data_IF_406083006870
#
_entry.id   IF_406083006870
#
_cell.length_a   1.000
_cell.length_b   1.000
_cell.length_c   1.000
_cell.angle_alpha   90.00
_cell.angle_beta   90.00
_cell.angle_gamma   90.00
#
_symmetry.space_group_name_H-M   'P 1'
#
loop_
_entity.id
_entity.type
_entity.pdbx_description
1 polymer ?
#
# COMPACT_ATOMS: atom_id res chain seq x y z
N UNK A 1 16.30 14.55 9.10
CA UNK A 1 15.74 14.17 10.04
C UNK A 1 15.43 14.62 11.06
N UNK A 2 13.63 14.29 11.90
CA UNK A 2 13.42 15.40 12.94
C UNK A 2 14.06 14.67 14.25
N UNK A 3 14.25 15.63 15.62
CA UNK A 3 15.12 14.59 16.38
C UNK A 3 14.00 13.27 17.58
N UNK A 4 12.50 14.01 16.83
CA UNK A 4 11.97 12.42 17.29
C UNK A 4 12.23 11.61 16.45
N UNK A 5 12.43 11.11 15.00
CA UNK A 5 12.60 10.03 14.20
C UNK A 5 13.88 9.69 14.72
N UNK A 6 14.87 10.52 14.76
CA UNK A 6 16.02 9.87 15.46
C UNK A 6 15.85 9.38 16.65
N UNK A 7 15.08 10.04 17.86
CA UNK A 7 15.23 9.04 18.74
C UNK A 7 14.20 7.78 18.65
N UNK A 8 13.30 7.59 17.67
CA UNK A 8 12.50 6.26 17.89
C UNK A 8 13.58 5.55 16.64
N UNK A 9 14.03 5.93 15.84
CA UNK A 9 15.20 5.21 14.93
C UNK A 9 16.52 4.50 16.39
N UNK A 10 16.82 5.37 17.36
CA UNK A 10 17.35 4.80 17.98
C UNK A 10 17.02 3.80 18.97
N UNK A 11 15.19 3.52 19.31
CA UNK A 11 14.56 2.59 20.19
C UNK A 11 14.33 1.42 19.70
N UNK A 12 14.02 1.39 18.20
CA UNK A 12 13.78 0.30 16.82
C UNK A 12 14.93 -0.03 17.13
N UNK A 13 15.84 0.17 17.28
CA UNK A 13 17.74 -0.11 16.66
C UNK A 13 18.01 -0.88 17.78
N UNK A 14 17.94 -1.05 18.95
CA UNK A 14 18.50 -0.90 20.47
C UNK A 14 17.30 -1.87 20.62
N UNK A 15 16.22 -2.38 20.34
CA UNK A 15 15.48 -3.41 20.51
C UNK A 15 15.42 -3.40 22.24
N UNK A 16 15.44 -5.37 22.79
CA UNK A 16 15.26 -5.42 23.91
C UNK A 16 16.59 -5.19 24.63
N UNK A 17 18.09 -4.86 23.79
CA UNK A 17 19.23 -4.17 24.87
C UNK A 17 18.71 -2.82 25.50
N UNK A 18 17.78 -2.17 24.77
CA UNK A 18 17.69 -0.63 25.28
C UNK A 18 19.12 0.15 24.69
N UNK A 19 18.73 1.36 25.08
CA UNK A 19 19.78 2.72 24.81
C UNK A 19 19.61 3.77 25.87
N UNK A 20 21.10 3.85 26.57
CA UNK A 20 20.90 4.63 27.77
C UNK A 20 20.79 6.48 27.08
N UNK A 21 19.82 7.11 28.18
CA UNK A 21 19.62 8.56 27.61
C UNK A 21 21.11 9.55 27.54
N UNK A 22 21.72 9.13 28.02
CA UNK A 22 22.91 9.43 28.36
C UNK A 22 23.70 9.70 26.81
N UNK A 23 24.00 7.90 25.98
CA UNK A 23 24.41 7.86 24.64
C UNK A 23 23.39 8.19 23.64
N UNK A 24 22.13 8.41 23.83
CA UNK A 24 21.23 9.32 22.94
C UNK A 24 21.17 10.81 22.50
N UNK A 25 22.03 11.15 23.94
CA UNK A 25 21.97 12.66 23.56
C UNK A 25 23.43 12.78 23.26
N UNK A 26 24.38 11.98 23.45
CA UNK A 26 25.82 12.18 22.73
C UNK A 26 25.52 12.05 21.12
N UNK A 27 24.90 11.01 20.67
CA UNK A 27 24.88 10.74 19.33
C UNK A 27 23.63 11.64 18.49
N UNK A 28 22.75 12.06 18.85
CA UNK A 28 21.84 13.12 18.35
C UNK A 28 22.36 14.42 18.85
N UNK A 29 23.44 14.39 19.60
CA UNK A 29 24.00 16.17 20.02
C UNK A 29 23.08 16.64 20.66
N UNK A 30 22.11 16.92 21.23
CA UNK A 30 20.96 17.08 22.23
C UNK A 30 20.90 17.16 23.44
N UNK A 31 20.57 17.82 24.55
CA UNK A 31 20.59 17.47 26.00
C UNK A 31 19.73 16.59 26.48
N UNK A 32 19.93 15.30 27.51
CA UNK A 32 19.63 14.51 28.54
C UNK A 32 18.20 14.82 28.59
N UNK A 33 17.87 16.44 29.08
CA UNK A 33 16.51 16.65 28.81
C UNK A 33 15.57 16.82 28.21
N UNK A 34 16.13 17.03 26.78
CA UNK A 34 15.62 17.22 25.42
C UNK A 34 15.04 15.85 25.03
N UNK A 35 16.31 14.79 25.36
CA UNK A 35 15.84 12.82 25.13
C UNK A 35 14.98 12.73 26.05
N UNK A 36 14.80 13.21 27.42
CA UNK A 36 13.79 12.99 29.07
C UNK A 36 12.16 13.43 27.37
N UNK A 37 12.07 14.38 27.32
CA UNK A 37 10.92 15.46 27.01
C UNK A 37 10.45 14.46 25.67
N UNK A 38 10.91 14.07 24.88
CA UNK A 38 10.60 13.18 23.44
C UNK A 38 10.51 11.50 24.04
N UNK A 39 11.09 11.48 25.16
CA UNK A 39 10.14 9.38 25.46
C UNK A 39 8.84 10.07 26.13
N UNK A 40 8.53 11.12 27.20
CA UNK A 40 7.62 11.69 27.72
C UNK A 40 6.47 12.01 26.37
N UNK A 41 7.01 12.64 25.52
CA UNK A 41 6.24 12.75 24.74
C UNK A 41 5.46 11.67 23.41
N UNK A 42 6.48 10.75 23.29
CA UNK A 42 6.12 9.67 22.81
C UNK A 42 4.59 8.66 23.78
N UNK A 43 5.26 8.38 25.36
CA UNK A 43 4.72 7.84 26.28
C UNK A 43 2.87 8.08 26.03
N UNK A 44 2.95 9.90 26.20
CA UNK A 44 2.02 10.66 26.11
C UNK A 44 0.88 9.65 24.90
N UNK A 45 2.00 9.37 23.90
CA UNK A 45 1.39 8.90 22.41
C UNK A 45 0.97 7.45 22.69
N UNK A 46 0.74 6.96 23.67
CA UNK A 46 0.69 5.69 23.77
C UNK A 46 1.67 4.95 23.41
N UNK A 47 2.88 4.83 23.54
CA UNK A 47 4.41 4.14 23.25
C UNK A 47 4.52 3.62 24.44
N UNK A 48 4.70 2.23 24.73
CA UNK A 48 5.17 1.64 25.94
C UNK A 48 7.00 1.71 26.00
N UNK A 49 7.60 2.95 26.57
CA UNK A 49 8.67 2.74 27.00
C UNK A 49 9.10 2.18 28.07
N UNK A 50 9.95 1.85 28.78
CA UNK A 50 9.95 1.52 29.91
C UNK A 50 11.50 2.23 30.10
N UNK A 51 12.28 2.72 31.39
CA UNK A 51 13.45 3.29 31.78
C UNK A 51 13.70 2.66 32.99
N UNK A 52 14.81 1.55 32.41
CA UNK A 52 15.89 1.00 33.45
C UNK A 52 17.04 1.39 33.82
N UNK A 53 17.61 1.94 34.96
CA UNK A 53 18.75 2.20 35.58
C UNK A 53 20.09 1.65 34.77
N UNK A 54 20.26 0.41 34.37
CA UNK A 54 21.04 -0.43 33.64
C UNK A 54 21.31 -0.19 32.25
N UNK A 55 19.71 -0.43 31.37
CA UNK A 55 20.29 -0.46 30.29
C UNK A 55 19.11 0.54 29.48
N UNK A 56 18.79 1.94 30.45
CA UNK A 56 18.50 2.75 29.53
C UNK A 56 16.73 2.98 29.40
N UNK A 57 16.08 3.37 28.07
CA UNK A 57 15.15 3.33 27.53
C UNK A 57 15.17 1.98 26.51
N UNK A 58 13.27 1.45 26.79
CA UNK A 58 13.71 0.08 26.42
C UNK A 58 12.07 0.19 25.55
N UNK A 59 11.60 0.13 24.16
CA UNK A 59 10.72 0.05 23.52
C UNK A 59 9.89 -0.92 23.52
N UNK A 60 9.10 -1.25 24.71
CA UNK A 60 8.05 -2.46 24.76
C UNK A 60 7.08 -2.71 23.77
N UNK A 61 6.29 -1.44 23.62
CA UNK A 61 5.11 -1.33 22.42
C UNK A 61 5.37 -0.50 21.85
N UNK A 62 4.50 -0.52 20.28
CA UNK A 62 3.99 -0.06 19.31
C UNK A 62 2.44 0.58 19.81
N UNK A 63 1.95 1.55 19.85
CA UNK A 63 0.82 1.64 19.10
C UNK A 63 -0.15 1.64 17.99
N UNK A 64 -1.26 1.12 17.68
CA UNK A 64 -1.69 1.04 16.43
C UNK A 64 -2.17 2.50 15.94
N UNK A 65 -1.05 3.54 16.15
CA UNK A 65 -1.45 5.16 15.46
C UNK A 65 -0.19 5.38 14.17
N UNK A 66 -0.93 6.08 13.25
CA UNK A 66 0.27 6.49 12.33
C UNK A 66 1.06 7.76 12.71
N UNK A 67 2.06 7.74 12.72
CA UNK A 67 2.87 8.60 12.93
C UNK A 67 4.13 8.41 12.26
N UNK A 68 4.24 10.00 10.97
CA UNK A 68 5.33 9.78 9.96
C UNK A 68 6.42 10.12 10.52
N UNK A 69 7.06 10.45 11.88
CA UNK A 69 8.45 10.29 12.30
C UNK A 69 8.31 8.38 12.58
N UNK A 70 7.60 7.94 13.17
CA UNK A 70 8.32 6.28 13.53
C UNK A 70 7.77 5.68 12.01
N UNK A 71 7.07 5.83 10.96
CA UNK A 71 7.29 5.07 9.82
C UNK A 71 8.30 5.40 9.12
N UNK A 72 8.99 6.76 9.17
CA UNK A 72 10.48 6.84 8.58
C UNK A 72 11.40 6.69 9.28
N UNK A 73 11.65 6.01 10.75
CA UNK A 73 12.26 5.96 11.63
C UNK A 73 12.94 4.47 11.13
N UNK A 74 11.75 3.55 10.87
CA UNK A 74 11.87 1.89 10.59
C UNK A 74 11.97 1.92 8.89
N UNK A 75 12.42 3.00 8.12
CA UNK A 75 12.58 2.64 6.63
C UNK A 75 14.31 2.80 7.21
N UNK A 76 14.73 1.74 5.74
CA UNK A 76 16.00 2.55 5.30
C UNK A 76 16.58 4.03 4.44
N UNK A 77 17.33 3.92 4.79
CA UNK A 77 18.09 5.26 4.44
C UNK A 77 18.22 6.44 3.37
N UNK A 78 18.32 4.91 2.24
CA UNK A 78 18.71 5.42 1.26
C UNK A 78 17.51 4.90 0.27
N UNK A 79 15.97 5.05 0.82
CA UNK A 79 15.04 4.63 0.01
C UNK A 79 14.52 6.13 -0.54
N UNK A 80 14.03 5.61 -2.22
CA UNK A 80 13.19 6.65 -2.73
C UNK A 80 12.00 6.99 -2.35
N UNK A 81 11.15 6.01 -1.76
CA UNK A 81 9.61 5.87 -1.36
C UNK A 81 9.52 6.00 0.17
N UNK A 82 9.43 7.20 0.45
CA UNK A 82 8.83 7.84 1.87
C UNK A 82 9.98 8.12 2.44
N UNK A 83 10.82 8.80 1.95
CA UNK A 83 11.48 10.09 1.88
C UNK A 83 11.52 11.10 2.96
N UNK A 84 9.97 11.37 2.86
CA UNK A 84 9.32 11.99 3.41
C UNK A 84 8.04 11.47 3.65
N UNK A 85 7.00 11.46 4.67
CA UNK A 85 5.94 11.23 5.15
C UNK A 85 5.14 11.94 6.11
N UNK A 86 3.39 12.29 5.38
CA UNK A 86 2.61 13.09 5.99
C UNK A 86 1.59 12.46 6.58
N UNK A 87 1.13 12.42 7.71
CA UNK A 87 0.09 11.59 7.89
C UNK A 87 -1.29 12.90 8.66
N UNK A 88 -2.04 12.45 7.82
CA UNK A 88 -3.64 13.77 8.25
C UNK A 88 -4.42 13.00 9.08
N UNK A 89 -5.07 13.49 9.92
CA UNK A 89 -6.30 13.52 10.84
C UNK A 89 -7.34 12.75 9.56
N UNK A 90 -7.70 13.76 9.02
CA UNK A 90 -8.63 13.66 7.72
C UNK A 90 -8.41 14.25 6.19
N UNK A 91 -8.55 13.85 5.16
CA UNK A 91 -8.89 14.29 4.23
C UNK A 91 -9.88 14.11 3.06
N UNK A 92 -10.07 14.24 2.17
CA UNK A 92 -10.92 14.40 1.21
C UNK A 92 -10.42 13.14 0.66
N UNK A 93 -9.18 13.16 0.24
CA UNK A 93 -8.79 11.95 -0.75
C UNK A 93 -6.99 12.00 -0.88
N UNK A 94 -6.52 11.34 -0.33
CA UNK A 94 -4.75 10.86 -0.29
C UNK A 94 -4.40 10.84 -1.93
N UNK A 95 -5.23 10.74 -2.91
CA UNK A 95 -4.76 10.76 -4.55
C UNK A 95 -4.63 12.05 -4.57
N UNK A 96 -5.63 13.09 -4.45
CA UNK A 96 -5.69 14.72 -4.50
C UNK A 96 -4.85 15.37 -3.95
N UNK A 97 -4.48 14.89 -2.80
CA UNK A 97 -3.20 16.12 -2.03
C UNK A 97 -1.73 15.12 -3.20
N UNK A 98 -1.59 14.10 -3.48
CA UNK A 98 -0.74 13.73 -3.99
C UNK A 98 -0.67 14.66 -5.41
N UNK A 99 -1.71 14.50 -6.27
CA UNK A 99 -1.96 15.14 -7.11
C UNK A 99 -1.21 16.95 -7.25
N UNK A 100 -2.21 17.34 -6.26
CA UNK A 100 -1.78 19.11 -6.18
C UNK A 100 -0.44 19.16 -5.44
N UNK A 101 -0.04 18.26 -4.92
CA UNK A 101 1.41 18.43 -4.53
C UNK A 101 2.53 18.12 -5.34
N UNK A 102 2.28 17.30 -6.62
CA UNK A 102 3.20 17.01 -7.73
C UNK A 102 3.05 18.32 -8.66
N UNK A 103 1.90 18.88 -8.96
CA UNK A 103 1.84 20.20 -9.55
C UNK A 103 3.06 21.09 -9.13
N UNK A 104 2.88 21.35 -7.59
CA UNK A 104 3.63 22.02 -6.61
C UNK A 104 5.46 22.11 -7.10
N UNK A 105 6.10 21.13 -7.67
CA UNK A 105 7.01 20.91 -7.17
C UNK A 105 7.37 19.71 -6.54
N UNK A 106 6.38 18.81 -5.39
CA UNK A 106 7.03 18.11 -4.96
C UNK A 106 7.82 17.14 -5.28
N UNK A 107 8.90 16.52 -4.40
CA UNK A 107 9.67 15.34 -4.68
C UNK A 107 8.99 14.19 -5.17
N UNK A 108 9.53 13.11 -5.76
CA UNK A 108 8.92 11.97 -6.27
C UNK A 108 9.73 10.97 -4.77
N UNK A 109 8.85 10.10 -4.33
CA UNK A 109 8.56 9.61 -3.53
C UNK A 109 7.74 10.02 -2.04
N UNK A 110 7.20 11.18 -2.06
CA UNK A 110 6.49 11.73 -0.99
C UNK A 110 4.96 10.56 -1.25
N UNK A 111 4.54 10.01 0.60
CA UNK A 111 4.20 9.68 1.29
C UNK A 111 3.11 10.13 1.49
N UNK A 112 1.67 10.11 1.27
CA UNK A 112 0.63 10.98 2.44
C UNK A 112 -0.41 9.48 2.66
N UNK A 113 -0.23 9.44 4.08
CA UNK A 113 -0.98 8.60 5.02
C UNK A 113 -2.32 9.80 5.47
N UNK A 114 -3.59 8.84 5.56
CA UNK A 114 -5.13 9.84 6.18
C UNK A 114 -5.61 8.53 7.39
N UNK A 115 -6.33 9.37 8.34
CA UNK A 115 -6.56 8.34 9.74
C UNK A 115 -7.94 8.02 8.94
N UNK A 116 -8.65 9.06 8.27
CA UNK A 116 -9.98 9.20 7.32
C UNK A 116 -9.77 9.80 5.98
N UNK A 117 -10.91 9.26 5.36
CA UNK A 117 -11.02 10.13 3.94
C UNK A 117 -12.23 10.53 3.84
N UNK A 118 -12.81 11.76 3.30
CA UNK A 118 -14.53 11.79 3.29
C UNK A 118 -14.49 11.86 1.84
N UNK A 119 -13.97 11.98 0.98
CA UNK A 119 -13.96 11.61 -0.38
C UNK A 119 -12.97 10.28 -0.94
N UNK A 120 -13.06 9.27 -0.21
CA UNK A 120 -12.31 8.38 -0.38
C UNK A 120 -12.57 7.82 -2.35
N UNK A 121 -11.65 7.33 -3.41
CA UNK A 121 -12.35 7.08 -4.51
C UNK A 121 -11.38 5.67 -4.79
N UNK A 122 -12.56 5.16 -5.37
CA UNK A 122 -11.85 3.76 -6.36
C UNK A 122 -12.13 4.01 -7.90
N UNK A 123 -11.59 2.86 -8.45
CA UNK A 123 -11.91 2.55 -9.88
C UNK A 123 -13.68 3.47 -10.31
N UNK A 124 -13.64 4.14 -11.41
CA UNK A 124 -14.87 4.35 -12.55
C UNK A 124 -15.85 5.15 -11.54
N UNK A 125 -15.27 5.77 -10.99
CA UNK A 125 -16.32 6.56 -9.67
C UNK A 125 -16.45 6.37 -8.18
N UNK A 126 -16.51 4.78 -8.29
CA UNK A 126 -16.96 4.61 -6.77
C UNK A 126 -15.93 4.57 -5.88
N UNK A 127 -17.08 4.72 -4.59
CA UNK A 127 -16.37 5.37 -3.59
C UNK A 127 -15.46 4.59 -2.55
N UNK A 128 -14.63 4.42 -2.17
CA UNK A 128 -13.48 3.83 -0.80
C UNK A 128 -14.10 4.24 0.62
N UNK A 129 -15.22 3.64 0.96
CA UNK A 129 -14.87 3.39 2.59
C UNK A 129 -13.61 3.60 3.27
N UNK A 130 -13.39 4.88 4.04
CA UNK A 130 -12.11 4.91 5.30
C UNK A 130 -12.52 5.52 6.04
N UNK A 131 -13.26 4.59 7.20
CA UNK A 131 -13.19 4.66 7.99
C UNK A 131 -11.78 5.22 9.20
N UNK A 132 -11.98 5.85 9.82
CA UNK A 132 -10.86 6.44 10.81
C UNK A 132 -10.20 5.25 11.58
N UNK A 133 -8.93 5.75 11.80
CA UNK A 133 -8.29 4.11 12.77
C UNK A 133 -8.45 2.78 12.65
N UNK A 134 -9.11 2.42 11.13
CA UNK A 134 -9.57 1.14 10.99
C UNK A 134 -8.72 0.58 9.67
N UNK A 135 -8.10 1.59 9.05
CA UNK A 135 -7.31 0.76 7.85
C UNK A 135 -6.12 1.76 7.28
N UNK A 136 -5.45 1.55 6.28
CA UNK A 136 -4.63 2.18 6.01
C UNK A 136 -4.84 2.75 3.95
N UNK A 137 -4.74 4.28 4.38
CA UNK A 137 -5.15 4.77 3.69
C UNK A 137 -4.10 5.67 2.82
N UNK A 138 -3.52 5.77 2.12
CA UNK A 138 -2.09 6.59 1.66
C UNK A 138 -2.08 6.35 0.30
N UNK A 139 -1.46 7.28 -0.35
CA UNK A 139 -1.04 7.42 -1.62
C UNK A 139 0.29 7.83 -1.71
N UNK A 140 1.02 7.48 -2.56
CA UNK A 140 2.98 7.48 -2.83
C UNK A 140 2.68 8.32 -4.56
N UNK A 141 3.61 9.72 -4.41
CA UNK A 141 4.18 9.97 -5.57
C UNK A 141 5.15 9.79 -5.96
N UNK A 142 5.07 9.23 -7.73
CA UNK A 142 6.10 8.43 -8.24
C UNK A 142 6.38 9.39 -9.34
N UNK A 143 7.62 9.60 -10.23
CA UNK A 143 7.98 9.76 -11.37
C UNK A 143 9.04 9.00 -12.70
N UNK A 144 7.76 8.06 -12.49
CA UNK A 144 8.20 6.59 -13.50
C UNK A 144 8.92 7.37 -14.89
N UNK A 145 10.11 6.83 -15.35
CA UNK A 145 10.18 6.26 -16.75
C UNK A 145 9.38 5.53 -17.53
N UNK A 146 8.33 5.89 -17.54
CA UNK A 146 8.01 5.01 -18.38
C UNK A 146 7.11 5.80 -19.11
N UNK A 147 5.95 5.15 -20.48
CA UNK A 147 5.13 5.83 -20.96
C UNK A 147 3.87 5.75 -20.93
N UNK A 148 2.77 6.26 -21.37
CA UNK A 148 1.23 6.43 -20.81
C UNK A 148 0.91 4.59 -20.49
N UNK A 149 1.10 3.75 -22.20
CA UNK A 149 0.76 2.38 -21.57
C UNK A 149 1.66 1.41 -20.81
N UNK A 150 2.82 1.88 -20.15
CA UNK A 150 3.72 0.85 -19.34
C UNK A 150 2.57 0.99 -18.21
N UNK A 151 2.06 2.55 -17.40
CA UNK A 151 1.58 2.70 -16.42
C UNK A 151 0.89 1.07 -15.47
N UNK A 152 0.41 0.28 -16.13
CA UNK A 152 -0.22 -1.11 -15.42
C UNK A 152 1.06 -1.47 -14.53
N UNK A 153 2.27 -1.58 -15.00
CA UNK A 153 3.15 -2.21 -14.27
C UNK A 153 3.34 -1.37 -12.70
N UNK A 154 2.36 0.02 -12.90
CA UNK A 154 2.94 0.12 -11.05
C UNK A 154 1.73 -0.34 -10.43
N UNK A 155 0.62 -0.40 -11.25
CA UNK A 155 -0.90 -1.32 -9.95
C UNK A 155 0.05 -2.53 -10.17
N UNK A 156 0.92 -3.45 -10.83
CA UNK A 156 0.90 -5.03 -10.82
C UNK A 156 2.18 -5.08 -9.91
N UNK A 157 3.06 -3.95 -9.83
CA UNK A 157 4.00 -3.84 -8.24
C UNK A 157 3.17 -3.62 -7.25
N UNK A 158 2.40 -2.50 -6.78
CA UNK A 158 1.74 -2.60 -5.76
C UNK A 158 0.90 -3.36 -5.22
N UNK A 159 0.19 -4.50 -6.32
CA UNK A 159 -0.78 -5.31 -5.92
C UNK A 159 0.70 -6.83 -5.42
N UNK A 160 1.04 -6.90 -5.88
CA UNK A 160 2.68 -7.97 -5.26
C UNK A 160 3.25 -7.55 -4.32
N UNK A 161 3.65 -6.42 -4.17
CA UNK A 161 4.16 -5.62 -2.50
C UNK A 161 3.18 -6.48 -2.07
N UNK A 162 1.92 -5.72 -1.80
CA UNK A 162 0.83 -5.59 -1.37
C UNK A 162 0.32 -6.95 -0.16
N UNK A 163 0.69 -8.01 -1.58
CA UNK A 163 0.78 -9.31 -1.32
C UNK A 163 1.48 -9.89 -0.43
N UNK A 164 2.41 -9.46 -0.77
CA UNK A 164 3.81 -9.76 0.07
C UNK A 164 4.13 -9.54 1.46
N UNK A 165 3.37 -7.81 1.53
CA UNK A 165 3.38 -7.21 2.98
C UNK A 165 2.65 -8.31 3.57
N UNK A 166 1.34 -8.19 3.24
CA UNK A 166 -0.02 -8.75 3.86
C UNK A 166 -0.03 -10.10 4.47
N UNK A 167 1.07 -11.34 3.40
CA UNK A 167 1.28 -12.70 3.58
C UNK A 167 2.47 -12.50 5.26
N UNK A 168 3.42 -11.95 5.28
CA UNK A 168 4.63 -11.63 5.66
C UNK A 168 4.18 -11.24 7.23
N UNK A 169 3.29 -9.89 7.08
CA UNK A 169 2.65 -9.50 8.46
C UNK A 169 0.97 -10.13 9.38
N UNK A 170 1.02 -11.22 8.50
CA UNK A 170 -0.77 -11.91 8.85
C UNK A 170 -0.61 -13.12 8.91
N UNK A 171 0.32 -14.24 8.09
CA UNK A 171 -0.04 -15.50 7.97
C UNK A 171 -1.12 -15.83 6.65
N UNK A 172 -1.48 -14.83 6.64
CA UNK A 172 -3.35 -15.00 5.08
C UNK A 172 -2.71 -15.05 4.05
N UNK A 173 -3.01 -15.85 3.13
CA UNK A 173 -2.49 -15.96 2.06
C UNK A 173 -3.75 -15.03 1.03
N UNK A 174 -2.99 -14.12 0.66
CA UNK A 174 -3.69 -12.99 -0.34
C UNK A 174 -3.35 -13.44 -1.99
N UNK A 175 -4.44 -13.15 -2.72
CA UNK A 175 -4.60 -13.62 -3.89
C UNK A 175 -4.70 -12.16 -4.74
N UNK A 176 -4.65 -12.27 -6.19
CA UNK A 176 -4.70 -10.71 -6.76
C UNK A 176 -5.25 -11.09 -7.99
N UNK A 177 -6.95 -10.27 -7.64
CA UNK A 177 -7.86 -9.91 -8.59
C UNK A 177 -7.24 -8.92 -9.52
N UNK A 178 -7.01 -9.38 -11.31
CA UNK A 178 -6.57 -8.67 -12.02
C UNK A 178 -8.00 -7.15 -12.17
N UNK A 179 -7.59 -5.91 -12.13
CA UNK A 179 -6.42 -5.29 -12.24
C UNK A 179 -5.87 -4.64 -10.77
N UNK A 180 -6.34 -4.86 -10.21
CA UNK A 180 -5.70 -3.55 -8.78
C UNK A 180 -6.20 -4.05 -7.47
N UNK A 181 -7.09 -5.33 -7.26
CA UNK A 181 -8.03 -5.88 -6.23
C UNK A 181 -6.82 -7.53 -5.53
N UNK A 182 -6.89 -6.79 -4.21
CA UNK A 182 -6.35 -7.75 -3.52
C UNK A 182 -7.35 -9.02 -2.53
N UNK A 183 -7.64 -9.91 -2.83
CA UNK A 183 -8.78 -10.70 -2.47
C UNK A 183 -7.86 -11.44 -1.56
N UNK A 184 -8.70 -11.99 0.23
CA UNK A 184 -8.75 -13.42 0.64
C UNK A 184 -9.88 -13.75 1.00
N UNK A 185 -10.02 -14.82 0.57
CA UNK A 185 -11.09 -15.80 0.22
C UNK A 185 -11.98 -15.50 -0.30
N UNK A 186 -11.74 -14.97 -1.46
CA UNK A 186 -12.41 -14.43 -2.79
C UNK A 186 -13.44 -13.08 -2.15
N UNK A 187 -12.68 -12.51 -0.97
CA UNK A 187 -12.96 -11.12 -0.59
C UNK A 187 -12.59 -10.26 -0.54
N UNK A 188 -12.54 -8.75 -0.83
CA UNK A 188 -11.83 -7.95 -2.05
C UNK A 188 -11.17 -7.71 0.28
N UNK A 189 -9.80 -7.51 0.28
CA UNK A 189 -9.32 -6.56 1.52
C UNK A 189 -8.45 -5.36 1.27
N UNK A 190 -8.28 -5.26 -0.07
CA UNK A 190 -7.58 -4.21 -0.31
C UNK A 190 -7.82 -3.74 -1.96
N UNK A 191 -7.16 -2.43 -2.34
CA UNK A 191 -7.18 -2.10 -3.82
C UNK A 191 -6.58 -0.98 -3.61
N UNK A 192 -5.76 -0.88 -5.46
CA UNK A 192 -5.10 0.19 -5.65
C UNK A 192 -5.29 1.06 -7.08
N UNK A 193 -5.33 2.43 -6.74
CA UNK A 193 -5.91 3.29 -8.20
C UNK A 193 -4.66 4.19 -8.32
N UNK A 194 -3.98 3.60 -9.45
CA UNK A 194 -3.02 4.54 -10.31
C UNK A 194 -3.85 5.55 -10.87
N UNK A 195 -3.73 6.77 -10.76
CA UNK A 195 -3.70 7.57 -11.57
C UNK A 195 -2.48 8.42 -11.63
N UNK A 196 -2.66 8.97 -13.02
CA UNK A 196 -1.34 10.24 -13.56
C UNK A 196 -1.56 11.42 -14.10
N UNK A 197 -0.68 12.43 -14.39
CA UNK A 197 -0.76 12.78 -15.69
C UNK A 197 0.45 12.68 -16.09
N UNK A 198 0.29 12.65 -17.93
CA UNK A 198 1.02 12.39 -18.66
C UNK A 198 1.06 13.24 -19.96
N UNK A 199 2.30 13.62 -20.64
CA UNK A 199 2.43 13.74 -22.04
C UNK A 199 2.17 12.82 -23.24
N UNK A 200 2.24 13.26 -24.61
CA UNK A 200 1.78 11.52 -25.46
C UNK A 200 3.01 10.83 -25.14
N UNK A 201 3.86 11.22 -24.54
CA UNK A 201 5.47 10.26 -24.70
C UNK A 201 5.59 10.03 -23.38
N UNK A 202 5.11 10.35 -22.19
CA UNK A 202 6.01 10.40 -21.12
C UNK A 202 5.05 10.68 -20.11
N UNK A 203 5.25 9.72 -19.00
CA UNK A 203 4.30 10.18 -17.45
C UNK A 203 4.89 11.48 -16.53
N UNK A 204 4.35 12.45 -16.48
CA UNK A 204 5.11 13.25 -15.74
C UNK A 204 4.71 13.04 -14.06
N UNK A 205 3.94 12.95 -13.59
CA UNK A 205 3.95 11.88 -12.39
C UNK A 205 2.67 11.03 -12.10
N UNK A 206 2.97 10.09 -11.43
CA UNK A 206 1.50 8.96 -10.77
C UNK A 206 1.26 9.39 -9.37
N UNK A 207 0.49 8.93 -9.36
CA UNK A 207 -0.44 9.08 -7.58
C UNK A 207 -0.72 7.57 -7.33
N UNK A 208 0.00 6.92 -6.57
CA UNK A 208 -0.46 5.23 -6.43
C UNK A 208 -1.39 5.26 -5.04
N UNK A 209 -2.62 5.47 -5.14
CA UNK A 209 -3.65 5.60 -4.13
C UNK A 209 -3.69 3.97 -3.49
N UNK A 210 -3.66 3.48 -2.54
CA UNK A 210 -3.68 2.55 -1.68
C UNK A 210 -4.62 2.37 -0.70
N UNK A 211 -5.71 1.49 -0.90
CA UNK A 211 -6.31 1.31 0.39
C UNK A 211 -6.79 -0.08 0.95
N UNK A 212 -6.58 -0.08 2.09
CA UNK A 212 -6.64 -1.81 3.07
C UNK A 212 -7.57 -1.58 4.06
N UNK A 213 -8.23 -2.71 4.24
CA UNK A 213 -9.19 -2.96 5.21
C UNK A 213 -8.24 -3.55 6.48
N UNK A 214 -7.60 -3.02 6.84
CA UNK A 214 -6.75 -3.77 7.88
C UNK A 214 -7.72 -4.27 9.40
N UNK A 215 -8.18 -3.15 10.45
CA UNK A 215 -8.97 -3.58 11.18
C UNK A 215 -10.58 -3.22 11.34
N UNK A 216 -11.09 -3.00 9.89
CA UNK A 216 -12.93 -2.80 10.34
C UNK A 216 -13.36 -4.01 10.47
N UNK A 217 -14.39 -3.94 10.95
CA UNK A 217 -15.67 -4.96 11.14
C UNK A 217 -16.44 -5.11 10.25
N UNK A 218 -17.67 -6.24 10.44
CA UNK A 218 -18.20 -6.23 9.72
C UNK A 218 -19.31 -5.20 9.28
N UNK A 219 -19.63 -4.42 11.16
CA UNK A 219 -20.40 -3.27 10.61
C UNK A 219 -19.90 -1.93 10.05
N UNK A 220 -18.66 -1.87 9.83
CA UNK A 220 -17.74 -0.57 9.00
C UNK A 220 -18.07 -0.68 7.53
N UNK A 221 -18.81 -1.67 7.42
CA UNK A 221 -18.78 -2.10 5.79
C UNK A 221 -20.20 -1.63 5.62
N UNK A 222 -20.87 -0.60 4.15
CA UNK A 222 -21.96 -0.84 3.99
C UNK A 222 -22.68 -2.37 3.32
N UNK A 223 -23.82 -2.20 3.78
CA UNK A 223 -24.66 -3.54 3.57
C UNK A 223 -24.48 -4.19 2.56
N UNK A 224 -23.98 -3.21 0.94
CA UNK A 224 -24.16 -3.73 0.14
C UNK A 224 -22.65 -4.82 -0.73
N UNK A 225 -21.54 -4.29 0.92
CA UNK A 225 -20.54 -4.48 0.41
C UNK A 225 -19.59 -5.72 1.46
N UNK A 226 -20.44 -6.85 2.07
CA UNK A 226 -20.53 -6.78 3.42
C UNK A 226 -20.07 -8.14 2.80
N UNK A 227 -20.70 -8.85 2.01
CA UNK A 227 -20.49 -10.57 1.20
C UNK A 227 -19.23 -10.29 0.15
N UNK A 228 -18.79 -9.44 -0.09
CA UNK A 228 -17.84 -8.93 -1.13
C UNK A 228 -16.36 -8.46 -0.36
N UNK A 229 -16.64 -7.80 0.29
CA UNK A 229 -15.41 -7.08 1.26
C UNK A 229 -15.04 -7.68 2.91
N UNK A 230 -13.95 -7.82 2.78
CA UNK A 230 -13.58 -8.19 4.10
C UNK A 230 -11.87 -7.35 4.30
N UNK A 231 -11.81 -7.54 6.19
CA UNK A 231 -10.32 -6.76 5.99
C UNK A 231 -9.32 -7.82 6.87
N UNK A 232 -8.05 -7.84 7.10
CA UNK A 232 -6.94 -8.31 7.54
C UNK A 232 -7.95 -9.00 8.78
N UNK A 233 -8.33 -8.41 9.94
CA UNK A 233 -8.32 -8.28 11.42
C UNK A 233 -9.27 -9.72 11.05
N UNK A 234 -10.41 -9.27 10.17
CA UNK A 234 -11.45 -10.10 10.15
C UNK A 234 -10.96 -11.59 9.70
N UNK A 235 -10.25 -11.62 8.66
CA UNK A 235 -9.78 -13.17 7.97
C UNK A 235 -8.36 -13.77 9.42
N UNK A 236 -7.65 -12.57 10.19
CA UNK A 236 -7.07 -13.28 11.17
C UNK A 236 -7.37 -13.91 12.25
N UNK A 237 -8.60 -13.18 12.43
CA UNK A 237 -9.19 -13.50 13.78
C UNK A 237 -8.78 -12.61 15.13
N UNK A 238 -7.75 -11.75 14.74
CA UNK A 238 -6.80 -10.73 15.97
C UNK A 238 -6.77 -9.61 14.68
N UNK A 239 -6.52 -8.39 15.67
CA UNK A 239 -6.14 -7.00 15.04
C UNK A 239 -4.45 -6.58 14.33
N UNK A 240 -4.41 -6.31 13.27
CA UNK A 240 -2.97 -6.19 12.91
C UNK A 240 -2.72 -4.55 12.77
N UNK A 241 -1.47 -5.06 13.63
CA UNK A 241 -0.23 -3.36 13.70
C UNK A 241 -0.52 -2.71 12.27
N UNK A 242 -0.86 -1.51 12.18
CA UNK A 242 -1.51 -0.67 10.87
C UNK A 242 0.09 -0.07 10.47
N UNK A 243 0.77 0.66 11.79
CA UNK A 243 2.15 0.83 11.70
C UNK A 243 3.13 0.11 11.00
N UNK A 244 3.19 -1.23 11.38
CA UNK A 244 4.32 -2.73 10.81
C UNK A 244 3.95 -2.73 9.60
N UNK A 245 2.41 -2.91 9.18
CA UNK A 245 2.12 -2.95 7.78
C UNK A 245 2.53 -2.23 6.98
N UNK A 246 2.03 -1.04 6.99
CA UNK A 246 2.82 0.50 6.38
C UNK A 246 4.04 0.18 6.06
N UNK A 247 4.88 -0.02 6.79
CA UNK A 247 6.33 -0.19 6.94
C UNK A 247 6.42 -1.27 5.28
N UNK A 248 6.41 -2.37 5.93
CA UNK A 248 6.47 -3.48 5.31
C UNK A 248 5.93 -3.16 3.87
N UNK A 249 4.80 -3.17 3.81
CA UNK A 249 4.38 -2.17 2.34
C UNK A 249 5.24 -1.32 1.65
N UNK A 250 6.13 -0.21 1.88
CA UNK A 250 6.22 0.73 1.84
C UNK A 250 7.70 0.14 1.16
N UNK A 251 8.83 -0.81 2.27
CA UNK A 251 9.98 -1.52 1.69
C UNK A 251 9.57 -2.65 0.42
N UNK A 252 8.45 -3.11 0.39
CA UNK A 252 8.25 -4.18 -0.96
C UNK A 252 7.37 -3.43 -2.07
N UNK A 253 7.28 -2.41 -2.00
CA UNK A 253 7.31 -1.78 -2.93
C UNK A 253 8.48 -0.31 -3.46
N UNK A 254 9.09 -0.15 -2.52
CA UNK A 254 10.85 0.51 -2.85
C UNK A 254 11.10 -0.54 -3.71
N UNK A 255 11.27 -2.06 -3.26
CA UNK A 255 11.88 -2.79 -4.20
C UNK A 255 11.83 -2.99 -5.63
N UNK A 256 10.00 -2.91 -5.15
CA UNK A 256 9.46 -3.67 -7.00
C UNK A 256 9.83 -2.65 -7.99
N UNK A 257 9.91 -1.32 -7.34
CA UNK A 257 9.80 0.04 -7.86
C UNK A 257 11.08 0.24 -8.53
N UNK A 258 12.06 -0.11 -7.94
CA UNK A 258 13.35 -0.22 -8.22
C UNK A 258 13.82 -1.29 -9.29
N UNK A 259 12.85 -2.43 -9.57
CA UNK A 259 13.00 -3.28 -10.31
C UNK A 259 12.82 -2.70 -11.53
N UNK A 260 11.38 -1.59 -11.65
CA UNK A 260 10.80 -1.11 -12.86
C UNK A 260 12.12 -0.31 -13.29
N UNK A 261 12.31 0.78 -12.12
CA UNK A 261 13.40 1.18 -12.74
C UNK A 261 14.86 1.06 -13.33
N UNK A 262 15.66 -0.33 -13.41
CA UNK A 262 16.27 -1.09 -13.61
C UNK A 262 15.96 -2.09 -14.53
N UNK A 263 14.70 -1.93 -15.59
CA UNK A 263 14.16 -2.50 -16.39
C UNK A 263 13.74 -4.02 -16.53
N UNK A 264 13.60 -4.52 -14.92
CA UNK A 264 13.62 -5.71 -14.05
C UNK A 264 12.08 -6.12 -14.41
N UNK A 265 11.27 -5.76 -14.84
CA UNK A 265 9.26 -5.71 -14.29
C UNK A 265 8.85 -7.13 -14.90
N UNK A 266 9.43 -7.81 -15.88
CA UNK A 266 9.36 -9.28 -15.93
C UNK A 266 9.36 -10.17 -14.81
N UNK A 267 10.39 -9.93 -13.70
CA UNK A 267 10.12 -10.59 -12.48
C UNK A 267 9.10 -10.30 -11.53
N UNK A 268 8.59 -9.41 -11.82
CA UNK A 268 7.88 -9.08 -10.30
C UNK A 268 6.13 -9.50 -11.17
N UNK A 269 5.95 -9.60 -12.40
CA UNK A 269 5.10 -10.26 -13.32
C UNK A 269 4.75 -11.42 -13.09
N UNK A 270 6.17 -12.07 -13.06
CA UNK A 270 6.24 -13.51 -13.09
C UNK A 270 5.30 -13.79 -11.30
N UNK A 271 6.34 -13.03 -10.54
CA UNK A 271 5.65 -13.45 -9.37
C UNK A 271 3.97 -13.02 -9.22
N UNK A 272 3.24 -11.89 -9.54
CA UNK A 272 2.36 -11.40 -9.70
C UNK A 272 1.51 -12.53 -10.37
N UNK A 273 1.55 -13.13 -11.21
CA UNK A 273 0.91 -14.49 -12.27
C UNK A 273 0.59 -15.46 -11.36
N UNK A 274 1.76 -15.79 -10.71
CA UNK A 274 1.44 -17.10 -9.66
C UNK A 274 0.64 -16.89 -8.54
N UNK A 275 0.11 -15.90 -8.22
CA UNK A 275 -0.92 -15.38 -7.01
C UNK A 275 -2.34 -14.57 -7.95
N UNK A 276 -2.35 -14.61 -9.57
CA UNK A 276 -3.15 -13.59 -10.12
C UNK A 276 -4.68 -14.97 -9.96
N UNK A 277 -5.49 -15.08 -9.20
CA UNK A 277 -6.64 -15.69 -9.62
C UNK A 277 -7.79 -15.57 -10.69
N UNK A 278 -7.18 -14.41 -11.91
CA UNK A 278 -7.83 -14.53 -12.92
C UNK A 278 -7.41 -15.08 -14.07
N UNK A 279 -6.27 -15.05 -13.69
CA UNK A 279 -5.80 -16.02 -14.63
C UNK A 279 -6.09 -17.66 -14.82
N UNK A 280 -6.66 -18.19 -16.21
CA UNK A 280 -6.90 -19.49 -16.45
C UNK A 280 -8.15 -19.72 -16.06
N UNK A 281 -9.31 -18.53 -15.84
CA UNK A 281 -10.70 -18.26 -15.68
C UNK A 281 -11.43 -17.84 -16.86
N UNK A 282 -12.70 -18.48 -16.80
CA UNK A 282 -13.44 -17.59 -17.47
C UNK A 282 -13.69 -16.14 -17.56
N UNK A 283 -13.80 -15.12 -18.03
CA UNK A 283 -14.22 -13.31 -17.09
C UNK A 283 -14.63 -12.65 -18.45
N UNK A 284 -15.97 -11.75 -17.76
CA UNK A 284 -16.63 -10.97 -18.34
C UNK A 284 -15.76 -10.07 -17.60
N UNK A 285 -15.19 -9.06 -19.11
CA UNK A 285 -14.58 -7.46 -18.62
C UNK A 285 -15.19 -6.85 -18.75
N UNK A 286 -15.72 -5.66 -18.25
CA UNK A 286 -16.17 -4.26 -18.92
C UNK A 286 -16.14 -3.26 -19.09
N UNK A 287 -15.39 -2.72 -20.07
CA UNK A 287 -14.95 -1.25 -20.59
C UNK A 287 -16.27 -0.22 -20.94
N UNK A 288 -16.30 0.87 -20.29
CA UNK A 288 -17.04 1.91 -20.81
C UNK A 288 -18.19 0.59 -21.06
N UNK A 289 -18.82 1.21 -22.82
CA UNK A 289 -19.75 0.44 -22.98
C UNK A 289 -19.55 -1.00 -23.84
N UNK A 290 -18.74 -1.36 -23.85
CA UNK A 290 -18.11 -2.64 -24.40
C UNK A 290 -18.07 -3.83 -23.02
N UNK A 291 -18.51 -4.56 -23.73
CA UNK A 291 -18.10 -6.57 -22.52
C UNK A 291 -17.62 -7.15 -23.90
N UNK A 292 -16.41 -7.79 -23.21
CA UNK A 292 -15.48 -8.71 -23.65
C UNK A 292 -15.63 -9.70 -22.74
N UNK A 293 -15.86 -11.31 -22.92
CA UNK A 293 -15.75 -12.25 -22.18
C UNK A 293 -14.78 -13.01 -22.76
N UNK A 294 -14.01 -14.27 -22.48
CA UNK A 294 -13.17 -14.99 -22.69
C UNK A 294 -12.54 -15.61 -21.90
N UNK A 295 -11.27 -15.97 -21.90
CA UNK A 295 -10.19 -17.02 -21.07
C UNK A 295 -9.62 -15.94 -21.26
N UNK A 296 -8.67 -15.68 -19.08
CA UNK A 296 -7.87 -14.52 -19.17
C UNK A 296 -6.64 -15.84 -19.33
N UNK A 297 -5.73 -15.35 -20.34
CA UNK A 297 -4.50 -16.09 -20.77
C UNK A 297 -3.30 -16.22 -19.81
N UNK A 298 -3.15 -14.40 -19.86
CA UNK A 298 -2.02 -13.82 -19.48
C UNK A 298 -1.78 -12.64 -19.08
N UNK A 299 -0.75 -11.80 -18.63
CA UNK A 299 0.07 -10.64 -18.63
C UNK A 299 0.71 -10.60 -19.49
N UNK A 300 0.64 -9.62 -20.56
CA UNK A 300 1.79 -8.91 -21.06
C UNK A 300 2.68 -7.85 -20.81
N UNK A 301 3.99 -7.34 -21.75
CA UNK A 301 5.22 -7.09 -20.69
C UNK A 301 4.64 -5.60 -20.33
N UNK A 302 3.41 -4.68 -20.76
CA UNK A 302 3.10 -3.53 -20.30
C UNK A 302 2.18 -3.49 -18.88
N UNK A 303 2.12 -5.08 -18.56
CA UNK A 303 0.87 -5.03 -17.72
C UNK A 303 -0.80 -5.40 -18.13
N UNK A 304 -0.94 -5.35 -19.13
CA UNK A 304 -2.18 -5.77 -19.95
C UNK A 304 -2.52 -7.11 -19.95
N UNK A 305 -4.13 -7.26 -19.49
CA UNK A 305 -4.55 -8.76 -19.85
C UNK A 305 -4.78 -9.34 -21.12
N UNK A 306 -4.19 -10.45 -21.11
CA UNK A 306 -4.28 -11.15 -22.48
C UNK A 306 -5.63 -12.07 -22.53
N UNK A 307 -6.99 -11.62 -23.27
CA UNK A 307 -8.17 -12.54 -23.43
C UNK A 307 -8.50 -13.27 -24.53
N UNK A 308 -8.35 -14.79 -24.60
CA UNK A 308 -9.06 -15.72 -25.47
C UNK A 308 -10.65 -15.61 -25.66
N UNK A 309 -10.89 -15.17 -26.45
CA UNK A 309 -12.26 -14.76 -27.00
C UNK A 309 -12.97 -15.80 -27.73
N UNK A 310 -13.98 -16.37 -27.86
CA UNK A 310 -14.79 -17.52 -28.21
C UNK A 310 -14.67 -17.53 -29.71
N UNK A 311 -14.02 -17.06 -30.49
CA UNK A 311 -13.59 -16.91 -32.07
C UNK A 311 -12.61 -17.44 -32.21
N UNK A 312 -11.56 -17.98 -30.68
CA UNK A 312 -10.23 -17.24 -30.80
C UNK A 312 -9.43 -16.34 -31.29
N UNK A 313 -9.62 -15.34 -30.79
CA UNK A 313 -8.81 -14.00 -30.87
C UNK A 313 -8.11 -13.57 -29.68
N UNK A 314 -6.82 -13.11 -29.76
CA UNK A 314 -6.35 -12.87 -28.92
C UNK A 314 -6.71 -11.46 -28.67
N UNK A 315 -7.35 -10.77 -27.56
CA UNK A 315 -7.29 -9.45 -27.18
C UNK A 315 -6.68 -8.91 -26.11
N UNK A 316 -6.52 -7.91 -26.27
CA UNK A 316 -5.23 -7.04 -25.19
C UNK A 316 -6.68 -6.07 -23.91
N UNK A 317 -6.37 -6.55 -23.16
CA UNK A 317 -7.49 -5.75 -22.59
C UNK A 317 -6.47 -5.06 -21.15
N UNK A 318 -6.15 -3.42 -21.50
CA UNK A 318 -5.70 -2.17 -19.95
C UNK A 318 -5.85 -1.98 -19.19
N UNK A 319 -7.78 -2.39 -19.22
CA UNK A 319 -8.55 -2.16 -17.77
C UNK A 319 -9.80 -1.99 -17.92
N UNK A 320 -10.54 -2.16 -16.94
CA UNK A 320 -12.11 -2.61 -17.34
C UNK A 320 -12.65 -3.02 -15.93
N UNK A 321 -13.53 -3.51 -15.62
CA UNK A 321 -14.19 -4.24 -14.28
C UNK A 321 -14.53 -5.72 -15.21
N UNK A 322 -13.37 -6.54 -13.77
CA UNK A 322 -13.98 -7.92 -14.00
C UNK A 322 -14.31 -8.78 -13.52
N UNK A 323 -15.10 -9.49 -13.69
CA UNK A 323 -15.89 -10.95 -13.08
C UNK A 323 -15.70 -11.97 -13.53
N UNK A 324 -15.50 -12.65 -12.53
CA UNK A 324 -15.08 -14.10 -12.83
C UNK A 324 -15.93 -14.96 -13.13
N UNK A 325 -16.45 -15.68 -14.04
CA UNK A 325 -17.69 -16.69 -14.40
C UNK A 325 -17.58 -17.96 -13.39
N UNK A 326 -18.28 -18.26 -12.48
CA UNK A 326 -18.37 -19.30 -11.90
C UNK A 326 -18.60 -20.99 -12.27
N UNK A 327 -19.19 -20.26 -13.71
CA UNK A 327 -19.46 -21.40 -14.53
C UNK A 327 -18.93 -21.39 -16.07
N UNK A 328 -18.32 -22.57 -16.04
CA UNK A 328 -18.04 -23.16 -17.84
C UNK A 328 -18.90 -22.55 -18.44
N UNK A 329 -19.28 -20.91 -19.40
CA UNK A 329 -20.20 -21.46 -20.83
C UNK A 329 -19.72 -22.37 -21.47
N UNK A 330 -20.72 -22.91 -21.58
CA UNK A 330 -20.61 -24.46 -22.71
C UNK A 330 -20.93 -23.35 -23.85
N UNK A 331 -19.79 -23.41 -24.47
CA UNK A 331 -19.77 -23.25 -25.99
C UNK A 331 -21.09 -24.11 -27.05
N UNK A 332 -22.01 -23.33 -27.59
CA UNK A 332 -23.10 -24.13 -28.42
C UNK A 332 -22.22 -25.11 -29.71
#
# INVERSE_FOLDING_TARGET
MSTLQSILRALHQAGDQGMSGSRMSKDLAISRTAVWSHIEELRQLGYGIEADPHQGYRLLHVPDILLGDDLMSRMPEDRLIGRDMTVFRETASTNLLVEQRAMHGEAEGWVVFAESQTQGKGRLGRQWVSPSGKGLWFSVLLRPPLRPPEMTQLTVISATSLARAIRENTALQPEIKWPNDILIRGRKVAGVLTEMRAEPDRVSHAAIGIGINVNLTSSDFPQELRDHATSLAMEAGRPVCRPSLAVSILQALEQDYRRILSGRFEEVAREWADQCVTLGQQVRVRQWDVTVCGRAESMDAEGALMLRTADGNLQRITGGDVTLEKTPVQLP
#
